data_IF_664481673985
#
_entry.id   IF_664481673985
#
_cell.length_a   1.000
_cell.length_b   1.000
_cell.length_c   1.000
_cell.angle_alpha   90.00
_cell.angle_beta   90.00
_cell.angle_gamma   90.00
#
_symmetry.space_group_name_H-M   'P 1'
#
loop_
_entity.id
_entity.type
_entity.pdbx_description
1 polymer ?
#
# COMPACT_ATOMS: atom_id res chain seq x y z
N UNK A 1 32.16 2.42 4.17
CA UNK A 1 31.90 1.64 2.76
C UNK A 1 30.31 2.97 2.20
N UNK A 2 29.07 2.18 2.13
CA UNK A 2 28.30 2.71 1.44
C UNK A 2 27.52 3.83 2.37
N UNK A 3 27.36 4.30 3.29
CA UNK A 3 26.81 5.54 3.65
C UNK A 3 27.68 6.75 3.51
N UNK A 4 29.48 6.43 3.85
CA UNK A 4 30.22 7.74 3.66
C UNK A 4 30.67 7.56 2.30
N UNK A 5 30.92 6.49 1.50
CA UNK A 5 32.08 6.47 0.83
C UNK A 5 31.17 6.91 -0.92
N UNK A 6 30.37 6.02 -0.59
CA UNK A 6 29.18 6.11 -1.90
C UNK A 6 28.23 6.91 -1.49
N UNK A 7 27.65 6.69 -0.65
CA UNK A 7 26.00 8.30 -0.51
C UNK A 7 26.97 9.21 -0.38
N UNK A 8 27.70 10.06 0.64
CA UNK A 8 28.26 11.24 0.96
C UNK A 8 29.54 11.39 -0.06
N UNK A 9 30.47 9.74 -0.57
CA UNK A 9 30.87 11.05 -1.74
C UNK A 9 31.02 10.79 -2.66
N UNK A 10 30.61 9.69 -3.63
CA UNK A 10 30.65 9.36 -4.99
C UNK A 10 29.39 10.29 -5.42
N UNK A 11 28.15 9.77 -4.83
CA UNK A 11 26.74 10.21 -5.32
C UNK A 11 27.05 12.04 -4.45
N UNK A 12 27.54 12.24 -3.94
CA UNK A 12 28.07 13.99 -3.28
C UNK A 12 26.75 14.28 -2.19
N UNK A 13 25.94 13.54 -1.60
CA UNK A 13 24.96 13.99 -0.73
C UNK A 13 25.19 14.56 0.36
N UNK A 14 24.51 15.80 -0.01
CA UNK A 14 24.52 17.20 1.22
C UNK A 14 23.92 17.05 2.36
N UNK A 15 22.64 16.25 2.36
CA UNK A 15 21.41 16.02 2.95
C UNK A 15 21.97 15.36 4.37
N UNK A 16 21.29 15.33 5.55
CA UNK A 16 21.08 14.48 6.48
C UNK A 16 20.53 12.88 6.68
N UNK A 17 21.54 12.04 7.01
CA UNK A 17 21.39 10.50 7.23
C UNK A 17 20.85 10.44 8.47
N UNK A 18 19.86 9.71 8.62
CA UNK A 18 19.11 9.33 9.74
C UNK A 18 19.37 7.88 10.21
N UNK A 19 19.09 7.19 10.77
CA UNK A 19 18.83 5.83 11.35
C UNK A 19 17.63 5.32 10.95
N UNK A 20 17.04 4.10 10.76
CA UNK A 20 15.67 3.59 11.57
C UNK A 20 15.11 3.65 12.90
N UNK A 21 14.38 3.13 13.37
CA UNK A 21 13.92 2.84 14.35
C UNK A 21 14.69 2.15 15.25
N UNK A 22 15.17 2.77 16.52
CA UNK A 22 16.21 1.95 16.93
C UNK A 22 17.21 1.46 16.32
N UNK A 23 17.94 1.78 15.44
CA UNK A 23 18.72 1.61 14.43
C UNK A 23 20.42 1.83 14.63
N UNK A 24 20.36 2.77 16.31
CA UNK A 24 21.48 3.12 16.67
C UNK A 24 22.24 2.55 17.46
N UNK A 25 21.74 1.01 17.95
CA UNK A 25 22.60 0.69 19.20
C UNK A 25 21.84 -1.16 18.35
N UNK A 26 20.98 -1.00 17.42
CA UNK A 26 20.91 -2.75 17.08
C UNK A 26 22.20 -3.35 16.14
N UNK A 27 22.74 -2.21 15.86
CA UNK A 27 23.89 -3.20 14.54
C UNK A 27 25.44 -2.75 15.35
N UNK A 28 25.48 -2.49 16.43
CA UNK A 28 26.73 -2.68 17.50
C UNK A 28 27.00 -1.03 17.93
N UNK A 29 28.27 -1.03 18.87
CA UNK A 29 28.36 0.55 19.60
C UNK A 29 28.03 1.61 19.05
N UNK A 30 27.56 2.83 19.86
CA UNK A 30 27.13 3.87 18.99
C UNK A 30 28.47 4.66 18.03
N UNK A 31 29.41 4.59 18.29
CA UNK A 31 30.73 4.52 17.56
C UNK A 31 30.29 4.31 16.15
N UNK A 32 30.36 3.04 16.24
CA UNK A 32 30.27 2.31 14.70
C UNK A 32 29.45 2.94 14.13
N UNK A 33 28.21 3.17 14.48
CA UNK A 33 27.20 3.78 13.49
C UNK A 33 27.60 5.32 13.29
N UNK A 34 27.88 6.08 14.13
CA UNK A 34 28.14 7.50 13.52
C UNK A 34 29.37 7.54 12.78
N UNK A 35 30.57 6.49 12.99
CA UNK A 35 31.53 6.66 12.19
C UNK A 35 31.31 6.00 10.24
N UNK A 36 30.32 5.19 10.59
CA UNK A 36 29.56 4.71 9.33
C UNK A 36 29.66 6.13 8.40
N UNK A 37 28.70 7.05 9.13
CA UNK A 37 28.69 8.24 8.58
C UNK A 37 27.20 8.60 8.71
N UNK A 38 26.50 8.23 9.80
CA UNK A 38 25.22 8.63 10.12
C UNK A 38 25.11 9.69 10.74
N UNK A 39 24.33 10.63 10.87
CA UNK A 39 23.87 12.49 11.16
C UNK A 39 23.29 12.28 12.37
N UNK A 40 22.17 11.40 12.92
CA UNK A 40 20.96 11.20 13.61
C UNK A 40 20.48 9.88 13.54
N UNK A 41 20.34 9.64 15.01
CA UNK A 41 20.60 8.42 15.48
C UNK A 41 19.12 8.35 16.02
N UNK A 42 18.01 7.43 15.25
CA UNK A 42 16.96 7.64 16.04
C UNK A 42 16.44 6.28 17.06
N UNK A 43 16.55 6.98 18.50
CA UNK A 43 16.73 6.58 19.26
C UNK A 43 15.28 7.18 20.69
N UNK A 44 14.19 6.35 20.32
CA UNK A 44 12.82 6.84 20.84
C UNK A 44 12.54 6.63 22.51
N UNK A 45 13.32 5.69 23.14
CA UNK A 45 13.54 5.03 24.03
C UNK A 45 14.41 4.98 24.62
N UNK A 46 15.78 5.23 24.17
CA UNK A 46 17.77 4.49 24.94
C UNK A 46 18.40 5.97 24.74
N UNK A 47 17.86 7.67 24.24
CA UNK A 47 18.84 8.30 23.51
C UNK A 47 19.15 8.56 24.90
N UNK A 48 19.25 8.13 25.76
CA UNK A 48 20.14 8.85 27.19
C UNK A 48 21.52 8.03 27.00
N UNK A 49 21.42 7.02 27.07
CA UNK A 49 22.69 5.75 26.75
C UNK A 49 23.27 5.91 25.51
N UNK A 50 22.43 5.92 24.25
CA UNK A 50 23.08 6.56 23.78
C UNK A 50 24.10 7.57 23.14
N UNK A 51 23.61 8.79 23.76
CA UNK A 51 24.27 9.78 24.55
C UNK A 51 25.58 9.97 24.99
N UNK A 52 25.56 9.25 26.18
CA UNK A 52 26.38 8.76 26.83
C UNK A 52 27.29 7.85 26.51
N UNK A 53 27.68 7.31 25.60
CA UNK A 53 28.05 6.07 25.43
C UNK A 53 29.29 6.99 23.96
N UNK A 54 28.12 7.89 22.96
CA UNK A 54 28.82 8.36 22.01
C UNK A 54 29.44 9.71 22.28
N UNK A 55 29.09 10.29 23.53
CA UNK A 55 29.91 11.37 24.57
C UNK A 55 31.36 10.66 24.66
N UNK A 56 31.65 9.35 25.55
CA UNK A 56 32.66 8.58 25.67
C UNK A 56 33.47 8.08 24.53
N UNK A 57 32.87 7.88 23.50
CA UNK A 57 33.75 7.64 22.31
C UNK A 57 34.33 8.78 21.54
N UNK A 58 33.51 9.77 21.87
CA UNK A 58 34.45 11.49 21.35
C UNK A 58 35.64 12.09 22.40
N UNK A 59 35.45 11.61 23.55
CA UNK A 59 36.55 11.89 24.20
C UNK A 59 37.48 11.24 24.28
N UNK A 60 37.42 9.96 23.83
CA UNK A 60 38.23 8.96 23.93
C UNK A 60 39.04 8.64 22.22
N UNK A 61 38.08 9.23 21.83
CA UNK A 61 38.70 9.64 20.00
C UNK A 61 38.67 8.68 19.35
N UNK A 62 37.96 7.64 19.78
CA UNK A 62 37.08 6.92 19.24
C UNK A 62 36.51 7.23 17.73
N UNK A 63 35.86 8.21 18.52
CA UNK A 63 34.57 9.10 17.14
C UNK A 63 35.60 10.30 16.99
N UNK A 64 36.35 10.79 16.01
CA UNK A 64 36.88 12.18 15.52
C UNK A 64 36.38 13.48 15.71
N UNK A 65 36.25 14.29 16.47
CA UNK A 65 35.05 15.60 16.33
C UNK A 65 34.73 15.89 14.89
N UNK A 66 35.50 15.82 13.98
CA UNK A 66 35.12 16.37 12.55
C UNK A 66 34.08 15.74 12.24
N UNK A 67 34.14 14.43 12.59
CA UNK A 67 32.70 13.36 12.16
C UNK A 67 31.55 14.02 13.17
N UNK A 68 31.10 14.48 14.18
CA UNK A 68 29.97 15.43 15.26
C UNK A 68 29.94 16.92 14.24
N UNK A 69 31.17 17.20 13.98
CA UNK A 69 31.15 18.62 13.32
C UNK A 69 29.82 18.34 11.54
N UNK A 70 30.72 17.27 11.09
CA UNK A 70 29.96 16.94 10.08
C UNK A 70 28.49 16.83 9.66
N UNK A 71 27.92 16.24 10.97
CA UNK A 71 26.91 15.69 11.09
C UNK A 71 26.12 16.40 11.56
N UNK A 72 26.80 17.57 12.57
CA UNK A 72 25.86 18.57 13.30
C UNK A 72 25.94 19.89 12.04
N UNK A 73 26.29 19.84 10.92
CA UNK A 73 26.72 20.85 10.10
C UNK A 73 25.72 20.82 9.23
N UNK A 74 25.09 19.36 8.45
CA UNK A 74 23.90 18.81 7.61
C UNK A 74 22.44 18.92 8.68
N UNK A 75 22.61 18.51 9.62
CA UNK A 75 21.80 18.76 10.55
C UNK A 75 21.16 20.23 10.65
N UNK A 76 22.13 21.17 11.30
CA UNK A 76 21.76 22.87 11.20
C UNK A 76 21.42 23.40 10.03
N UNK A 77 22.37 22.93 8.68
CA UNK A 77 22.16 23.52 7.55
C UNK A 77 20.56 23.47 6.67
N UNK A 78 20.27 21.97 7.30
CA UNK A 78 19.11 21.29 6.44
C UNK A 78 17.73 22.37 7.91
N UNK A 79 17.95 22.38 9.00
CA UNK A 79 17.19 23.47 9.95
C UNK A 79 16.92 25.03 9.43
N UNK A 80 17.94 25.42 8.82
CA UNK A 80 18.36 26.83 8.65
C UNK A 80 17.31 26.85 7.30
N UNK A 81 17.57 25.93 6.60
CA UNK A 81 17.14 25.46 4.99
C UNK A 81 15.65 25.69 5.30
N UNK A 82 15.08 24.98 5.87
CA UNK A 82 13.18 24.49 6.40
C UNK A 82 13.23 25.93 7.20
N UNK A 83 13.41 26.88 7.32
CA UNK A 83 13.23 28.34 8.23
C UNK A 83 12.79 27.99 9.67
N UNK A 84 13.28 26.80 10.26
CA UNK A 84 13.04 26.27 11.45
C UNK A 84 13.53 27.34 12.69
N UNK A 85 14.22 28.18 12.44
CA UNK A 85 15.43 29.31 12.98
C UNK A 85 14.14 30.80 13.00
N UNK A 86 13.55 30.59 11.77
CA UNK A 86 12.46 32.01 12.24
C UNK A 86 11.40 31.68 12.35
N UNK A 87 10.96 30.39 11.98
CA UNK A 87 9.15 29.75 12.15
C UNK A 87 9.22 28.75 12.63
N UNK A 88 9.35 28.02 13.84
CA UNK A 88 9.46 26.86 14.28
C UNK A 88 7.91 26.31 14.65
N UNK A 89 6.99 26.93 14.86
CA UNK A 89 5.30 26.52 14.77
C UNK A 89 4.60 26.00 14.19
N UNK A 90 4.47 25.33 14.69
CA UNK A 90 2.91 24.71 13.69
C UNK A 90 1.73 25.82 12.86
N UNK A 91 1.73 25.64 11.90
CA UNK A 91 0.72 26.49 11.29
C UNK A 91 -1.10 26.17 11.65
N UNK A 92 -1.79 26.70 12.24
CA UNK A 92 -3.28 26.47 12.41
C UNK A 92 -3.84 26.11 11.31
N UNK A 93 -3.57 27.11 10.10
CA UNK A 93 -4.40 27.20 8.75
C UNK A 93 -4.29 26.05 8.01
N UNK A 94 -3.24 25.63 8.58
CA UNK A 94 -2.95 24.13 7.57
C UNK A 94 -4.07 22.93 7.96
N UNK A 95 -4.37 23.25 9.26
CA UNK A 95 -4.91 22.12 9.79
C UNK A 95 -6.43 21.69 8.66
N UNK A 96 -7.16 22.70 8.39
CA UNK A 96 -8.28 22.75 7.29
C UNK A 96 -8.17 21.87 6.06
N UNK A 97 -6.38 21.93 6.21
CA UNK A 97 -6.30 20.83 4.48
C UNK A 97 -6.14 19.17 5.14
N UNK A 98 -6.62 19.14 5.92
CA UNK A 98 -6.35 17.58 6.56
C UNK A 98 -7.57 16.50 6.38
N UNK A 99 -7.39 16.00 5.05
CA UNK A 99 -8.63 15.02 4.66
C UNK A 99 -9.37 16.10 4.22
N UNK A 100 -9.07 17.11 3.55
CA UNK A 100 -10.06 17.86 2.52
C UNK A 100 -10.64 17.57 1.20
N UNK A 101 -10.89 17.89 1.13
CA UNK A 101 -12.26 17.19 -0.62
C UNK A 101 -10.77 17.05 -2.07
N UNK A 102 -10.10 18.22 -1.71
CA UNK A 102 -9.03 18.41 -3.41
C UNK A 102 -8.01 17.52 -2.97
N UNK A 103 -7.39 17.26 -1.64
CA UNK A 103 -6.43 16.13 -1.23
C UNK A 103 -7.22 14.46 -1.44
N UNK A 104 -8.50 14.38 -1.40
CA UNK A 104 -9.28 13.21 -1.43
C UNK A 104 -9.76 13.41 -2.94
N UNK A 105 -9.63 13.60 -3.82
CA UNK A 105 -9.69 14.24 -5.35
C UNK A 105 -8.86 13.45 -5.61
N UNK A 106 -7.46 14.21 -5.38
CA UNK A 106 -6.38 13.73 -5.86
C UNK A 106 -6.07 11.68 -5.38
N UNK A 107 -6.20 11.18 -4.28
CA UNK A 107 -6.52 10.06 -4.01
C UNK A 107 -7.17 9.57 -4.41
N UNK A 108 -8.10 9.91 -4.58
CA UNK A 108 -9.16 9.14 -5.76
C UNK A 108 -8.60 8.65 -7.11
N UNK A 109 -8.49 10.23 -7.74
CA UNK A 109 -7.52 9.96 -9.19
C UNK A 109 -6.24 8.56 -8.87
N UNK A 110 -5.37 8.86 -7.72
CA UNK A 110 -4.24 7.59 -7.53
C UNK A 110 -5.14 6.40 -7.77
N UNK A 111 -6.35 6.19 -7.24
CA UNK A 111 -7.07 4.92 -6.89
C UNK A 111 -7.14 4.11 -8.11
N UNK A 112 -8.19 4.55 -8.70
CA UNK A 112 -8.47 4.95 -10.19
C UNK A 112 -7.46 4.44 -11.14
N UNK A 113 -6.19 5.18 -11.06
CA UNK A 113 -5.36 5.34 -11.78
C UNK A 113 -3.93 3.79 -11.77
N UNK A 114 -4.23 3.41 -10.28
CA UNK A 114 -3.01 2.59 -9.44
C UNK A 114 -4.10 0.92 -10.02
N UNK A 115 -5.46 1.19 -10.20
CA UNK A 115 -5.92 -0.49 -10.28
C UNK A 115 -5.42 -1.04 -11.66
N UNK A 116 -5.21 -2.25 -11.61
CA UNK A 116 -4.56 -3.15 -12.62
C UNK A 116 -5.52 -4.19 -12.97
N UNK A 117 -6.46 -3.96 -14.27
CA UNK A 117 -6.98 -4.90 -15.23
C UNK A 117 -6.29 -6.35 -14.90
N UNK A 118 -6.36 -7.58 -14.58
CA UNK A 118 -5.50 -8.72 -15.12
C UNK A 118 -6.43 -9.69 -16.24
N UNK A 119 -7.73 -9.41 -16.07
CA UNK A 119 -9.21 -10.33 -16.92
C UNK A 119 -9.53 -9.28 -17.38
N UNK A 120 -10.70 -9.69 -18.14
CA UNK A 120 -12.03 -8.71 -18.41
C UNK A 120 -12.95 -9.58 -19.46
N UNK A 121 -13.65 -10.51 -19.38
CA UNK A 121 -14.29 -11.65 -20.14
C UNK A 121 -15.59 -11.29 -19.88
N UNK A 122 -16.72 -12.20 -20.92
CA UNK A 122 -17.74 -11.97 -21.16
C UNK A 122 -18.59 -10.82 -20.57
N UNK A 123 -18.02 -9.66 -21.11
CA UNK A 123 -18.59 -8.19 -20.74
C UNK A 123 -18.92 -7.85 -19.11
N UNK A 124 -17.98 -8.61 -18.35
CA UNK A 124 -18.35 -8.08 -16.81
C UNK A 124 -17.90 -6.99 -17.00
N UNK A 125 -17.16 -6.18 -17.19
CA UNK A 125 -16.87 -4.90 -17.42
C UNK A 125 -16.79 -4.00 -18.52
N UNK A 126 -17.23 -2.81 -18.67
CA UNK A 126 -17.47 -1.80 -17.26
C UNK A 126 -19.05 -2.26 -16.86
N UNK A 127 -19.15 -1.99 -16.02
CA UNK A 127 -20.43 -1.81 -14.75
C UNK A 127 -21.59 -0.99 -15.50
N UNK A 128 -22.62 -0.79 -15.52
CA UNK A 128 -23.49 0.06 -15.60
C UNK A 128 -24.23 0.64 -14.83
N UNK A 129 -24.81 1.98 -14.50
CA UNK A 129 -25.36 2.82 -13.42
C UNK A 129 -26.92 2.13 -12.95
N UNK A 130 -27.18 1.28 -13.95
CA UNK A 130 -28.65 0.35 -14.39
C UNK A 130 -28.36 -1.22 -14.00
N UNK A 131 -27.19 -1.21 -13.65
CA UNK A 131 -26.97 -2.90 -13.30
C UNK A 131 -27.58 -2.92 -11.30
N UNK A 132 -27.71 -4.13 -11.44
CA UNK A 132 -28.36 -4.56 -10.28
C UNK A 132 -27.40 -5.48 -9.85
N UNK A 133 -26.62 -4.76 -8.85
CA UNK A 133 -24.57 -5.73 -8.58
C UNK A 133 -25.03 -6.15 -6.86
N UNK A 134 -24.37 -7.02 -6.68
CA UNK A 134 -23.87 -7.70 -5.06
C UNK A 134 -22.11 -7.39 -4.85
N UNK A 135 -22.61 -6.69 -3.04
CA UNK A 135 -20.41 -6.57 -2.96
C UNK A 135 -20.71 -7.77 -2.46
N UNK A 136 -19.45 -8.24 -2.36
CA UNK A 136 -19.21 -9.60 -1.95
C UNK A 136 -17.93 -9.33 -0.48
N UNK A 137 -17.92 -9.99 -0.18
CA UNK A 137 -17.05 -9.95 1.07
C UNK A 137 -16.80 -9.18 1.83
N UNK A 138 -15.91 -9.42 3.28
CA UNK A 138 -15.80 -8.74 4.36
C UNK A 138 -14.92 -7.20 4.09
N UNK A 139 -14.13 -7.32 2.84
CA UNK A 139 -13.01 -6.13 2.35
C UNK A 139 -14.18 -5.37 1.28
N UNK A 140 -15.51 -5.94 1.04
CA UNK A 140 -16.16 -4.89 0.21
C UNK A 140 -16.48 -3.49 0.83
N UNK A 141 -16.43 -3.67 2.69
CA UNK A 141 -17.12 -2.90 3.15
C UNK A 141 -16.54 -2.80 4.22
N UNK A 142 -14.98 -2.08 4.42
CA UNK A 142 -14.14 -2.01 5.36
C UNK A 142 -13.05 -1.20 4.69
N UNK A 143 -12.60 -0.07 5.48
CA UNK A 143 -11.79 0.66 5.12
C UNK A 143 -10.53 0.80 5.83
N UNK A 144 -10.51 0.34 6.71
CA UNK A 144 -9.42 -0.41 6.73
C UNK A 144 -8.80 -1.62 6.61
N UNK A 145 -9.60 -3.00 5.88
CA UNK A 145 -8.58 -3.82 5.32
C UNK A 145 -7.99 -3.48 3.88
N UNK A 146 -9.18 -2.16 3.46
CA UNK A 146 -8.60 -1.42 1.74
C UNK A 146 -7.48 -0.46 2.00
N UNK A 147 -6.96 -0.58 3.49
CA UNK A 147 -6.12 0.56 3.56
C UNK A 147 -4.42 -0.12 4.29
N UNK A 148 -4.87 -0.91 4.26
CA UNK A 148 -3.81 -2.13 4.92
C UNK A 148 -2.50 -1.58 6.17
N UNK A 149 -1.33 -1.89 6.27
CA UNK A 149 -0.95 -1.58 7.46
C UNK A 149 -0.21 0.15 7.30
N UNK A 150 -0.09 0.95 7.99
CA UNK A 150 1.13 2.74 8.23
C UNK A 150 -0.71 3.22 8.79
N UNK A 151 -2.09 2.43 8.31
CA UNK A 151 -3.32 2.95 8.90
C UNK A 151 -4.10 3.29 9.97
N UNK A 152 -3.87 4.04 10.38
CA UNK A 152 -4.29 4.69 11.75
C UNK A 152 -3.27 4.14 12.67
N UNK A 153 -2.92 3.33 12.92
CA UNK A 153 -1.97 2.08 13.69
C UNK A 153 -0.89 1.69 12.66
N UNK A 154 0.33 1.29 13.04
CA UNK A 154 1.17 0.79 13.02
C UNK A 154 1.17 -0.63 12.24
N UNK A 155 0.34 -1.57 12.52
CA UNK A 155 0.39 -3.01 11.22
C UNK A 155 -1.40 -2.53 10.85
N UNK A 156 -2.02 -1.19 10.50
CA UNK A 156 -3.19 -0.83 10.20
C UNK A 156 -4.32 -1.25 11.20
N UNK A 157 -5.50 -1.41 10.72
CA UNK A 157 -6.80 -1.75 11.60
C UNK A 157 -7.89 -2.49 10.26
N UNK A 158 -8.60 -3.46 11.06
CA UNK A 158 -9.57 -4.12 10.26
C UNK A 158 -11.16 -3.28 10.35
N UNK A 159 -11.10 -2.09 10.91
CA UNK A 159 -12.71 -1.87 11.14
C UNK A 159 -12.83 -0.62 10.18
N UNK A 160 -13.92 0.28 9.92
CA UNK A 160 -14.30 1.18 8.89
C UNK A 160 -13.54 2.54 9.77
N UNK A 161 -13.02 3.47 9.67
CA UNK A 161 -12.44 4.63 10.20
C UNK A 161 -12.60 6.05 9.34
N UNK A 162 -13.28 6.83 10.40
CA UNK A 162 -13.86 8.37 9.80
C UNK A 162 -13.27 8.91 8.90
N UNK A 163 -14.18 9.01 8.08
CA UNK A 163 -13.71 10.04 6.48
C UNK A 163 -13.22 8.85 5.58
N UNK A 164 -13.45 7.97 5.77
CA UNK A 164 -13.05 6.61 4.84
C UNK A 164 -14.17 6.81 3.66
N UNK A 165 -14.51 6.65 2.81
CA UNK A 165 -15.63 5.53 1.70
C UNK A 165 -15.04 4.59 1.37
N UNK A 166 -16.05 3.12 2.00
CA UNK A 166 -15.21 1.99 1.22
C UNK A 166 -16.06 1.82 0.15
N UNK A 167 -15.40 0.35 -0.36
CA UNK A 167 -16.25 -0.20 -2.08
C UNK A 167 -17.41 -0.11 -2.10
N UNK A 168 -17.92 -0.40 -1.56
CA UNK A 168 -19.79 -0.89 -0.70
C UNK A 168 -20.38 0.43 -0.97
N UNK A 169 -19.86 1.43 0.01
CA UNK A 169 -20.44 3.00 -0.04
C UNK A 169 -20.14 3.79 -1.28
N UNK A 170 -18.96 3.56 -2.23
CA UNK A 170 -18.89 3.98 -3.46
C UNK A 170 -20.14 3.65 -4.63
N UNK A 171 -19.85 2.21 -4.78
CA UNK A 171 -20.54 1.30 -5.38
C UNK A 171 -22.31 1.65 -5.22
N UNK A 172 -22.57 2.04 -4.16
CA UNK A 172 -24.40 1.88 -3.84
C UNK A 172 -24.11 3.46 -4.12
N UNK A 173 -23.42 4.34 -4.22
CA UNK A 173 -23.33 5.62 -5.01
C UNK A 173 -23.65 5.97 -6.04
N UNK A 174 -23.79 5.31 -6.91
CA UNK A 174 -23.41 4.80 -8.39
C UNK A 174 -24.49 3.89 -9.14
N UNK A 175 -24.64 2.74 -8.66
CA UNK A 175 -25.19 1.57 -9.19
C UNK A 175 -26.87 2.02 -8.60
N UNK A 176 -27.56 1.43 -9.35
CA UNK A 176 -29.29 1.90 -8.97
C UNK A 176 -30.05 0.98 -8.07
N UNK A 177 -29.32 -0.41 -7.55
CA UNK A 177 -29.47 -1.38 -6.88
C UNK A 177 -27.90 -2.07 -6.24
N UNK A 178 -27.84 -2.17 -5.10
CA UNK A 178 -26.80 -2.76 -4.24
C UNK A 178 -26.86 -4.20 -3.33
N UNK A 179 -27.42 -5.02 -3.25
CA UNK A 179 -26.92 -5.87 -2.33
C UNK A 179 -25.42 -6.04 -1.94
N UNK A 180 -25.54 -6.57 -0.79
CA UNK A 180 -24.09 -6.33 0.31
C UNK A 180 -24.52 -8.14 0.62
N UNK A 181 -23.57 -8.84 0.73
CA UNK A 181 -23.95 -10.09 0.79
C UNK A 181 -22.01 -10.54 1.83
N UNK A 182 -21.94 -10.40 3.34
CA UNK A 182 -20.72 -10.55 3.27
C UNK A 182 -20.33 -12.09 3.11
N UNK A 183 -20.70 -13.06 3.60
CA UNK A 183 -20.62 -14.68 3.51
C UNK A 183 -20.81 -15.25 2.40
N UNK A 184 -21.12 -14.20 1.38
CA UNK A 184 -21.00 -14.94 -0.14
C UNK A 184 -22.54 -14.87 -1.01
N UNK A 185 -22.63 -14.98 -2.24
CA UNK A 185 -23.84 -14.69 -2.48
C UNK A 185 -24.92 -15.82 -1.93
N UNK A 186 -25.76 -15.82 -2.57
CA UNK A 186 -27.06 -16.92 -1.97
C UNK A 186 -27.73 -17.18 -3.30
N UNK A 187 -28.63 -18.36 -3.10
CA UNK A 187 -29.92 -18.76 -4.04
C UNK A 187 -31.09 -18.19 -3.88
N UNK A 188 -31.34 -17.44 -5.13
CA UNK A 188 -32.18 -16.40 -4.85
C UNK A 188 -31.82 -14.44 -4.82
N UNK A 189 -30.29 -14.37 -4.86
CA UNK A 189 -29.86 -13.06 -4.80
C UNK A 189 -30.61 -12.48 -6.19
N UNK A 190 -31.13 -11.51 -6.40
CA UNK A 190 -31.54 -10.58 -7.36
C UNK A 190 -30.06 -10.09 -8.76
N UNK A 191 -29.04 -9.59 -8.15
CA UNK A 191 -27.93 -9.21 -8.63
C UNK A 191 -27.58 -10.26 -9.77
N UNK A 192 -27.15 -9.84 -11.14
CA UNK A 192 -26.61 -10.85 -11.82
C UNK A 192 -25.14 -10.38 -12.11
N UNK A 193 -24.84 -9.50 -11.50
CA UNK A 193 -23.15 -9.08 -11.53
C UNK A 193 -22.24 -9.86 -10.18
N UNK A 194 -21.90 -9.96 -9.09
CA UNK A 194 -20.84 -10.05 -7.85
C UNK A 194 -19.62 -9.91 -8.11
N UNK A 195 -19.30 -8.03 -6.71
CA UNK A 195 -18.41 -7.85 -7.29
C UNK A 195 -17.85 -9.10 -5.82
N UNK A 196 -17.02 -9.22 -6.14
CA UNK A 196 -16.84 -9.80 -4.82
C UNK A 196 -15.12 -9.58 -4.57
N UNK A 197 -15.03 -8.76 -3.23
CA UNK A 197 -13.67 -8.31 -2.54
C UNK A 197 -13.07 -9.13 -1.89
N UNK A 198 -12.08 -9.30 -1.99
CA UNK A 198 -10.98 -10.66 -1.13
C UNK A 198 -9.67 -9.77 -0.91
N UNK A 199 -8.73 -10.18 -0.12
CA UNK A 199 -7.55 -10.28 -0.02
C UNK A 199 -7.33 -9.97 1.25
N UNK A 200 -5.25 -9.49 1.32
CA UNK A 200 -4.88 -9.77 2.52
C UNK A 200 -5.73 -9.02 3.94
N UNK A 201 -4.94 -9.01 4.86
CA UNK A 201 -5.06 -8.46 6.22
C UNK A 201 -4.13 -7.36 6.23
N UNK A 202 -4.22 -5.99 7.08
CA UNK A 202 -3.29 -5.39 7.11
C UNK A 202 -1.64 -5.68 7.73
N UNK A 203 -0.83 -5.49 7.68
CA UNK A 203 0.06 -5.80 7.90
C UNK A 203 1.53 -4.73 7.99
N UNK A 204 2.64 -4.80 8.38
CA UNK A 204 3.75 -3.76 7.99
C UNK A 204 4.97 -4.21 8.74
N UNK A 205 5.89 -4.04 7.92
CA UNK A 205 7.27 -4.40 8.42
C UNK A 205 7.40 -5.93 8.28
N UNK A 206 8.05 -6.61 9.48
CA UNK A 206 8.36 -7.91 9.34
C UNK A 206 6.94 -9.15 9.65
N UNK A 207 5.95 -8.58 10.07
CA UNK A 207 4.85 -8.83 10.53
C UNK A 207 3.84 -9.75 9.18
N UNK A 208 4.78 -8.77 7.86
CA UNK A 208 4.29 -9.12 6.54
C UNK A 208 5.15 -10.44 5.83
N UNK A 209 5.60 -11.01 6.46
CA UNK A 209 6.75 -11.63 6.20
C UNK A 209 5.72 -13.44 6.26
N UNK A 210 5.57 -13.48 4.77
CA UNK A 210 4.75 -15.00 4.76
C UNK A 210 5.16 -15.94 3.42
N UNK A 211 5.34 -17.03 3.76
CA UNK A 211 4.93 -18.40 2.76
C UNK A 211 3.76 -18.57 2.19
N UNK A 212 2.64 -17.30 2.82
CA UNK A 212 1.92 -18.14 2.57
C UNK A 212 1.04 -16.84 1.60
N UNK A 213 1.24 -16.74 0.41
CA UNK A 213 0.91 -15.95 -0.90
C UNK A 213 -0.20 -16.50 -1.89
N UNK A 214 -1.48 -16.67 -1.39
CA UNK A 214 -2.45 -17.35 -2.16
C UNK A 214 -4.03 -17.06 -0.91
N UNK A 215 -4.84 -16.86 -1.63
CA UNK A 215 -6.09 -16.60 -0.84
C UNK A 215 -5.80 -17.41 -0.44
N UNK A 216 -6.79 -17.12 0.93
CA UNK A 216 -7.46 -18.50 2.02
C UNK A 216 -8.69 -19.34 1.11
N UNK A 217 -9.09 -20.51 2.06
CA UNK A 217 -10.16 -21.28 1.23
C UNK A 217 -11.26 -20.43 1.46
N UNK A 218 -11.64 -19.56 2.36
CA UNK A 218 -12.64 -18.96 2.85
C UNK A 218 -12.77 -17.25 1.24
N UNK A 219 -11.85 -17.16 1.02
CA UNK A 219 -11.99 -16.04 0.28
C UNK A 219 -12.34 -17.09 -1.37
N UNK A 220 -11.61 -18.05 -1.52
CA UNK A 220 -12.12 -19.06 -2.85
C UNK A 220 -13.31 -19.14 -2.73
N UNK A 221 -14.03 -20.04 -1.62
CA UNK A 221 -15.70 -20.11 -1.40
C UNK A 221 -16.51 -18.77 -2.24
N UNK A 222 -15.76 -17.73 -1.33
CA UNK A 222 -16.76 -16.28 -2.04
C UNK A 222 -16.99 -16.56 -3.29
N UNK A 223 -15.84 -16.49 -3.93
CA UNK A 223 -15.42 -16.42 -5.72
C UNK A 223 -16.26 -17.38 -6.29
N UNK A 224 -16.05 -19.01 -6.20
CA UNK A 224 -16.51 -20.19 -6.49
C UNK A 224 -17.75 -20.17 -6.44
N UNK A 225 -18.42 -19.47 -5.24
CA UNK A 225 -20.10 -19.74 -4.59
C UNK A 225 -20.99 -18.66 -5.24
N UNK A 226 -20.13 -17.65 -5.45
CA UNK A 226 -20.84 -16.46 -7.02
C UNK A 226 -20.91 -17.46 -7.97
N UNK A 227 -19.89 -17.92 -8.78
CA UNK A 227 -19.84 -18.79 -9.61
C UNK A 227 -20.39 -19.58 -9.87
N UNK A 228 -20.69 -20.48 -9.01
CA UNK A 228 -21.32 -21.74 -9.27
C UNK A 228 -23.31 -21.18 -9.01
N UNK A 229 -23.56 -20.21 -8.74
CA UNK A 229 -24.67 -19.54 -8.46
C UNK A 229 -24.68 -19.10 -9.81
N UNK A 230 -24.32 -18.86 -11.02
CA UNK A 230 -24.54 -18.71 -12.62
C UNK A 230 -24.18 -17.12 -12.14
N UNK A 231 -23.47 -16.63 -11.43
CA UNK A 231 -23.60 -14.70 -11.41
C UNK A 231 -22.15 -14.77 -12.48
N UNK A 232 -22.37 -13.31 -12.91
CA UNK A 232 -20.92 -12.77 -13.26
C UNK A 232 -19.72 -12.23 -12.21
N UNK A 233 -18.95 -12.63 -12.33
CA UNK A 233 -17.74 -13.01 -11.21
C UNK A 233 -16.71 -11.82 -11.69
N UNK A 234 -16.91 -10.56 -10.52
CA UNK A 234 -15.74 -9.55 -10.89
C UNK A 234 -15.09 -9.47 -9.20
N UNK A 235 -14.15 -9.99 -9.40
CA UNK A 235 -12.52 -9.98 -8.13
C UNK A 235 -11.75 -8.97 -8.59
N UNK A 236 -12.25 -8.18 -6.55
CA UNK A 236 -11.22 -7.10 -6.78
C UNK A 236 -10.15 -7.57 -5.68
N UNK A 237 -9.06 -7.71 -5.43
CA UNK A 237 -7.95 -8.26 -4.74
C UNK A 237 -7.42 -7.20 -4.27
N UNK A 238 -7.19 -7.07 -2.31
CA UNK A 238 -6.84 -5.90 -1.89
C UNK A 238 -5.53 -6.66 -1.65
N UNK A 239 -4.47 -5.95 -1.83
CA UNK A 239 -3.25 -6.99 -1.39
C UNK A 239 -2.20 -6.04 -1.91
N UNK A 240 -0.66 -5.97 -0.45
CA UNK A 240 0.43 -5.64 -0.44
C UNK A 240 1.31 -6.15 -1.54
N UNK A 241 1.12 -6.64 -2.38
CA UNK A 241 1.99 -7.41 -3.15
C UNK A 241 1.06 -8.59 -4.30
N UNK A 242 1.58 -8.82 -4.88
CA UNK A 242 1.28 -9.77 -5.91
C UNK A 242 0.65 -11.50 -5.18
N UNK A 243 -0.18 -12.03 -5.68
CA UNK A 243 -0.21 -13.44 -5.22
C UNK A 243 -0.29 -14.74 -6.02
N UNK A 244 -0.22 -15.36 -5.52
CA UNK A 244 -0.79 -16.97 -6.77
C UNK A 244 -2.30 -16.85 -6.39
N UNK A 245 -2.30 -16.71 -7.75
CA UNK A 245 -3.69 -16.60 -8.23
C UNK A 245 -4.51 -17.17 -9.29
N UNK A 246 -3.95 -17.85 -10.06
CA UNK A 246 -4.34 -18.93 -10.92
C UNK A 246 -5.89 -19.61 -10.78
N UNK A 247 -5.99 -20.21 -9.58
CA UNK A 247 -7.43 -20.95 -9.97
C UNK A 247 -8.52 -19.53 -9.76
N UNK A 248 -8.25 -18.68 -8.90
CA UNK A 248 -9.05 -17.34 -8.37
C UNK A 248 -9.47 -16.58 -10.04
N UNK A 249 -8.41 -16.62 -11.03
CA UNK A 249 -8.59 -15.54 -12.34
C UNK A 249 -9.47 -16.67 -12.90
N UNK A 250 -9.19 -17.59 -13.17
CA UNK A 250 -10.36 -18.68 -13.86
C UNK A 250 -11.51 -18.80 -13.20
N UNK A 251 -11.82 -18.87 -11.92
CA UNK A 251 -12.96 -18.98 -11.37
C UNK A 251 -13.86 -17.26 -12.08
N UNK A 252 -13.11 -16.39 -11.82
CA UNK A 252 -13.62 -14.57 -12.34
C UNK A 252 -14.10 -14.35 -13.76
N UNK A 253 -14.66 -13.87 -14.11
CA UNK A 253 -15.14 -13.07 -15.24
C UNK A 253 -14.47 -11.71 -15.80
N UNK A 254 -14.14 -11.28 -14.75
CA UNK A 254 -12.75 -10.28 -14.63
C UNK A 254 -12.07 -9.67 -13.20
N UNK A 255 -11.17 -9.60 -13.03
CA UNK A 255 -9.92 -9.78 -12.01
C UNK A 255 -9.05 -8.53 -11.92
N UNK A 256 -9.27 -7.51 -10.90
CA UNK A 256 -8.79 -6.42 -10.70
C UNK A 256 -7.58 -7.00 -9.70
N UNK A 257 -6.62 -6.76 -9.44
CA UNK A 257 -5.46 -6.04 -8.98
C UNK A 257 -5.70 -4.48 -7.92
N UNK A 258 -6.38 -4.52 -7.22
CA UNK A 258 -6.78 -3.42 -6.02
C UNK A 258 -5.44 -2.58 -5.29
N UNK A 259 -4.17 -3.23 -5.04
CA UNK A 259 -3.21 -3.17 -4.33
C UNK A 259 -3.87 -2.50 -2.73
N UNK A 260 -4.03 -1.70 -2.05
CA UNK A 260 -3.87 -0.79 -1.05
C UNK A 260 -4.79 0.45 -1.00
N UNK A 261 -5.91 0.68 -1.87
CA UNK A 261 -6.29 1.50 -2.32
C UNK A 261 -6.60 3.04 -1.05
N UNK A 262 -6.09 2.49 -0.06
CA UNK A 262 -6.22 3.46 1.19
C UNK A 262 -8.12 4.28 0.91
N UNK A 263 -8.42 5.01 2.08
CA UNK A 263 -9.66 6.09 2.14
C UNK A 263 -10.73 6.42 0.60
N UNK A 264 -10.16 6.50 -0.37
CA UNK A 264 -10.80 6.34 -1.80
C UNK A 264 -11.11 5.73 -2.45
N UNK A 265 -12.59 4.67 -1.66
CA UNK A 265 -13.37 3.50 -2.38
C UNK A 265 -13.84 4.20 -3.69
N UNK A 266 -14.07 5.57 -3.74
CA UNK A 266 -14.83 6.18 -5.02
C UNK A 266 -13.79 6.08 -5.87
N UNK A 267 -12.43 5.72 -5.97
CA UNK A 267 -11.33 5.59 -7.30
C UNK A 267 -11.73 3.96 -8.00
N UNK A 268 -12.52 3.15 -7.11
CA UNK A 268 -12.55 1.45 -7.05
C UNK A 268 -13.71 2.20 -8.20
N UNK A 269 -15.08 2.52 -7.40
CA UNK A 269 -15.81 2.48 -8.32
C UNK A 269 -15.86 3.60 -9.29
N UNK A 270 -14.83 4.36 -9.80
CA UNK A 270 -14.70 5.27 -11.30
C UNK A 270 -14.12 4.56 -12.26
N UNK A 271 -13.08 3.25 -11.38
CA UNK A 271 -13.36 2.26 -12.40
C UNK A 271 -13.85 1.44 -13.00
N UNK A 272 -14.78 1.10 -11.62
CA UNK A 272 -15.40 0.04 -12.52
C UNK A 272 -16.50 0.29 -13.24
N UNK A 273 -17.01 1.29 -13.15
CA UNK A 273 -18.49 2.13 -14.22
C UNK A 273 -18.01 2.80 -15.39
N UNK A 274 -16.36 3.20 -15.72
CA UNK A 274 -15.74 3.38 -16.59
C UNK A 274 -16.22 5.05 -16.67
N UNK A 275 -16.30 5.80 -14.95
CA UNK A 275 -16.71 6.70 -14.94
C UNK A 275 -16.31 8.31 -16.18
N UNK A 276 -16.83 8.96 -16.46
CA UNK A 276 -16.60 10.32 -17.60
C UNK A 276 -15.30 9.31 -18.81
N UNK A 277 -15.74 7.93 -18.93
CA UNK A 277 -15.05 7.28 -20.11
C UNK A 277 -13.70 6.68 -20.01
N UNK A 278 -13.59 6.51 -18.24
CA UNK A 278 -11.94 6.66 -17.84
C UNK A 278 -11.91 4.88 -17.95
N UNK A 279 -10.55 4.58 -18.85
CA UNK A 279 -10.00 3.15 -19.45
C UNK A 279 -9.02 2.76 -18.02
N UNK A 280 -8.67 1.41 -18.27
CA UNK A 280 -7.90 0.77 -17.37
C UNK A 280 -6.29 1.27 -17.77
N UNK A 281 -5.74 1.70 -17.23
CA UNK A 281 -4.22 2.29 -17.52
C UNK A 281 -3.15 2.21 -16.43
N UNK A 282 -3.37 1.28 -15.25
CA UNK A 282 -2.84 0.89 -13.90
C UNK A 282 -1.62 -0.53 -14.99
N UNK A 283 -0.65 -0.41 -14.81
CA UNK A 283 0.45 -1.75 -15.20
C UNK A 283 1.11 -2.16 -13.88
N UNK A 284 0.89 -3.49 -13.77
CA UNK A 284 1.48 -4.18 -12.92
C UNK A 284 3.27 -3.72 -12.64
N UNK A 285 3.71 -3.29 -11.13
CA UNK A 285 4.79 -3.17 -11.25
C UNK A 285 5.75 -4.34 -10.76
N UNK A 286 5.35 -5.31 -10.66
CA UNK A 286 5.36 -6.85 -9.92
C UNK A 286 5.37 -8.01 -11.54
N UNK A 287 6.47 -8.72 -11.62
CA UNK A 287 5.78 -9.96 -12.03
C UNK A 287 5.36 -10.52 -11.48
N UNK A 288 4.02 -11.57 -11.66
CA UNK A 288 3.08 -12.12 -11.38
C UNK A 288 3.22 -14.05 -11.54
N UNK A 289 3.64 -14.33 -10.02
CA UNK A 289 3.93 -16.11 -9.77
C UNK A 289 3.24 -16.90 -9.96
N UNK A 290 3.60 -18.11 -10.95
CA UNK A 290 2.31 -19.35 -10.57
C UNK A 290 2.47 -20.07 -9.57
N UNK A 291 3.83 -20.11 -9.60
CA UNK A 291 3.84 -20.87 -7.69
C UNK A 291 4.90 -20.23 -7.12
N UNK A 292 4.88 -20.50 -5.94
CA UNK A 292 5.35 -20.16 -4.42
C UNK A 292 6.97 -20.62 -5.23
N UNK A 293 7.43 -21.44 -5.72
CA UNK A 293 9.03 -22.15 -6.32
C UNK A 293 9.42 -20.99 -7.27
N UNK A 294 8.31 -20.08 -7.69
CA UNK A 294 9.16 -18.99 -8.73
C UNK A 294 9.52 -17.94 -8.13
N UNK A 295 9.64 -17.34 -6.98
CA UNK A 295 9.98 -16.87 -5.92
C UNK A 295 11.49 -17.03 -5.86
N UNK A 296 12.58 -15.87 -5.84
CA UNK A 296 12.09 -14.15 -6.23
C UNK A 296 12.03 -14.59 -7.82
N UNK A 297 10.89 -13.84 -8.17
CA UNK A 297 10.62 -13.62 -9.87
C UNK A 297 11.12 -12.28 -10.14
N UNK A 298 11.65 -12.29 -11.22
CA UNK A 298 12.60 -11.37 -12.11
C UNK A 298 11.56 -10.72 -13.32
N UNK A 299 11.61 -9.05 -13.25
CA UNK A 299 10.58 -8.34 -14.42
C UNK A 299 10.35 -8.94 -15.60
N UNK A 300 11.66 -10.01 -16.05
CA UNK A 300 11.66 -10.28 -17.03
C UNK A 300 11.49 -11.94 -17.26
N UNK A 301 10.79 -12.69 -16.55
CA UNK A 301 10.48 -13.52 -15.92
C UNK A 301 9.76 -14.30 -17.25
N UNK A 302 10.19 -15.31 -18.01
CA UNK A 302 9.44 -15.67 -19.33
C UNK A 302 8.09 -16.31 -19.03
N UNK A 303 8.31 -16.77 -17.43
CA UNK A 303 7.29 -18.09 -16.99
C UNK A 303 6.13 -17.13 -16.48
N UNK A 304 6.29 -16.36 -15.61
CA UNK A 304 5.23 -15.30 -14.98
C UNK A 304 4.10 -15.49 -15.71
N UNK A 305 3.16 -15.88 -14.28
CA UNK A 305 1.36 -15.62 -15.10
C UNK A 305 0.89 -14.43 -15.60
N UNK A 306 1.89 -13.20 -15.14
CA UNK A 306 1.83 -12.15 -15.73
C UNK A 306 3.14 -11.09 -15.62
N UNK A 307 3.58 -10.54 -16.93
CA UNK A 307 5.16 -9.98 -17.06
C UNK A 307 4.86 -8.94 -16.35
N UNK A 308 5.83 -7.87 -15.97
CA UNK A 308 6.06 -6.86 -15.13
C UNK A 308 5.45 -5.90 -16.36
N UNK A 309 4.57 -4.73 -15.73
CA UNK A 309 3.89 -3.88 -16.48
C UNK A 309 2.96 -4.27 -17.50
N UNK A 310 2.59 -5.26 -17.11
CA UNK A 310 1.61 -6.34 -17.86
C UNK A 310 0.22 -5.52 -16.94
N UNK A 311 -0.94 -5.39 -17.33
CA UNK A 311 -1.81 -4.53 -16.88
C UNK A 311 -3.44 -4.34 -18.73
N UNK A 312 -4.20 -5.06 -18.84
CA UNK A 312 -5.23 -4.70 -19.85
C UNK A 312 -5.55 -3.16 -20.48
N UNK A 313 -5.97 -2.34 -21.43
CA UNK A 313 -6.23 -1.08 -21.59
C UNK A 313 -7.27 -0.85 -21.98
N UNK A 314 -8.35 -1.50 -21.63
CA UNK A 314 -10.15 -2.12 -22.42
C UNK A 314 -10.66 -2.84 -21.30
N UNK A 315 -11.77 -2.47 -21.36
CA UNK A 315 -12.44 -3.16 -20.63
C UNK A 315 -13.38 -4.72 -21.20
#
# INVERSE_FOLDING_TARGET
EMVTRVLKGELGFKGVVVTDWNGGQRFGPAHSVINAGIDIAMQPGNHEEFMNDLKGSVLDQTVPIIRIDDAVRRILDMKFKLGLFIDPFAKREFAETIGSDAHREVARQAVRESLVLLKSDNQALPLHATDVVAVVGAHGNNSGLQSGGWSIHWQGQRENYRGATTILDAVNAVASEVEYAEDGCYRGMSADKAIVVVGEKPYAEGVGDSDELWLTDAHKALIQGCKDLGKQVITILISGRALIIEEDLQASDAFIAAWLPGSEGGGVADFLFAKDGFKPKGKSPYSWPKDIADLPLAPDAEHALFKFGFGLEEY
#
